data_IF_896658006373
#
_entry.id   IF_896658006373
#
_cell.length_a   1.000
_cell.length_b   1.000
_cell.length_c   1.000
_cell.angle_alpha   90.00
_cell.angle_beta   90.00
_cell.angle_gamma   90.00
#
_symmetry.space_group_name_H-M   'P 1'
#
loop_
_entity.id
_entity.type
_entity.pdbx_description
1 polymer ?
#
# COMPACT_ATOMS: atom_id res chain seq x y z
N UNK A 1 -18.88 18.21 -71.01
CA UNK A 1 -17.46 18.41 -70.36
C UNK A 1 -18.33 18.33 -69.37
N UNK A 2 -17.91 16.34 -68.60
CA UNK A 2 -17.87 16.53 -67.34
C UNK A 2 -17.51 16.77 -66.59
N UNK A 3 -17.66 17.08 -65.40
CA UNK A 3 -16.40 17.16 -63.84
C UNK A 3 -17.25 16.02 -63.15
N UNK A 4 -16.33 15.58 -62.73
CA UNK A 4 -16.53 14.34 -61.42
C UNK A 4 -15.50 14.91 -60.40
N UNK A 5 -16.64 14.93 -59.48
CA UNK A 5 -16.20 15.41 -58.49
C UNK A 5 -15.58 13.91 -57.12
N UNK A 6 -14.65 13.82 -57.11
CA UNK A 6 -13.61 13.08 -56.47
C UNK A 6 -13.83 13.53 -55.43
N UNK A 7 -14.86 12.65 -54.45
CA UNK A 7 -14.92 12.76 -52.66
C UNK A 7 -14.21 12.29 -51.70
N UNK A 8 -13.40 12.91 -51.30
CA UNK A 8 -12.14 12.74 -50.32
C UNK A 8 -12.52 12.21 -49.09
N UNK A 9 -12.73 11.11 -48.83
CA UNK A 9 -13.01 10.44 -47.81
C UNK A 9 -11.88 10.30 -46.51
N UNK A 10 -11.78 11.61 -45.57
CA UNK A 10 -10.41 11.38 -44.52
C UNK A 10 -11.50 10.65 -43.54
N UNK A 11 -10.30 9.50 -43.57
CA UNK A 11 -10.82 8.53 -42.54
C UNK A 11 -10.33 9.03 -41.05
N UNK A 12 -10.71 9.86 -40.57
CA UNK A 12 -10.28 9.73 -38.97
C UNK A 12 -9.77 8.94 -38.24
N UNK A 13 -8.58 7.75 -38.01
CA UNK A 13 -8.24 6.97 -37.23
C UNK A 13 -8.54 7.43 -35.70
N UNK A 14 -9.66 7.34 -35.13
CA UNK A 14 -9.34 7.55 -33.68
C UNK A 14 -7.99 6.43 -32.69
N UNK A 15 -7.21 7.14 -32.96
CA UNK A 15 -6.60 6.15 -31.82
C UNK A 15 -6.75 6.16 -30.53
N UNK A 16 -7.16 4.89 -30.28
CA UNK A 16 -7.75 4.59 -28.97
C UNK A 16 -6.63 4.68 -28.19
N UNK A 17 -5.98 5.61 -27.40
CA UNK A 17 -4.49 5.32 -26.56
C UNK A 17 -5.42 4.42 -25.46
N UNK A 18 -5.04 2.92 -25.47
CA UNK A 18 -5.27 1.92 -24.64
C UNK A 18 -4.36 2.99 -23.44
N UNK A 19 -4.33 3.37 -22.45
CA UNK A 19 -3.85 3.78 -21.31
C UNK A 19 -3.03 2.36 -20.53
N UNK A 20 -2.10 1.72 -21.42
CA UNK A 20 -1.62 1.01 -20.21
C UNK A 20 -1.44 1.51 -19.59
N UNK A 21 -1.96 1.11 -18.12
CA UNK A 21 -1.22 1.52 -16.79
C UNK A 21 -0.45 0.73 -16.64
N UNK A 22 0.32 0.85 -16.64
CA UNK A 22 1.68 -0.43 -16.67
C UNK A 22 1.53 0.12 -14.89
N UNK A 23 1.73 -0.75 -14.19
CA UNK A 23 1.74 -1.19 -12.74
C UNK A 23 3.12 -0.58 -12.48
N UNK A 24 2.93 0.97 -11.43
CA UNK A 24 4.05 1.49 -11.09
C UNK A 24 4.57 1.24 -9.91
N UNK A 25 6.07 1.04 -9.43
CA UNK A 25 6.40 1.12 -8.21
C UNK A 25 6.96 1.88 -7.40
N UNK A 26 6.32 2.03 -5.95
CA UNK A 26 6.62 3.08 -5.09
C UNK A 26 8.00 2.37 -4.01
N UNK A 27 8.92 3.23 -3.56
CA UNK A 27 9.82 3.38 -3.06
C UNK A 27 10.03 3.92 -1.36
N UNK A 28 10.13 3.29 -0.67
CA UNK A 28 10.11 4.12 0.40
C UNK A 28 10.95 3.35 1.91
N UNK A 29 11.45 4.78 2.23
CA UNK A 29 13.09 4.09 2.82
C UNK A 29 12.74 5.46 4.13
N UNK A 30 13.37 5.07 5.20
CA UNK A 30 13.33 5.86 6.77
C UNK A 30 14.03 6.95 6.61
N UNK A 31 13.95 8.26 6.66
CA UNK A 31 14.77 9.67 6.42
C UNK A 31 15.07 9.90 5.05
N UNK A 32 14.60 9.14 3.86
CA UNK A 32 15.02 9.39 2.94
C UNK A 32 13.96 11.07 2.77
N UNK A 33 13.81 11.47 1.36
CA UNK A 33 13.52 12.77 0.70
C UNK A 33 13.47 12.79 -0.90
N UNK A 34 13.00 11.44 -1.05
CA UNK A 34 12.99 11.66 -2.47
C UNK A 34 11.62 11.48 -3.36
N UNK A 35 11.15 11.60 -4.67
CA UNK A 35 10.15 10.90 -5.46
C UNK A 35 9.62 9.52 -4.88
N UNK A 36 9.87 9.00 -4.87
CA UNK A 36 9.77 7.26 -4.68
C UNK A 36 10.10 6.82 -6.18
N UNK A 37 10.40 7.28 -6.67
CA UNK A 37 10.73 5.88 -7.67
C UNK A 37 11.76 5.28 -8.03
N UNK A 38 12.66 5.11 -7.39
CA UNK A 38 13.90 4.16 -6.90
C UNK A 38 14.02 3.81 -5.38
N UNK A 39 14.87 3.33 -5.11
CA UNK A 39 15.86 2.90 -3.98
C UNK A 39 16.31 4.16 -3.46
N UNK A 40 17.09 4.81 -4.43
CA UNK A 40 18.34 5.83 -4.17
C UNK A 40 17.20 7.54 -4.39
N UNK A 41 15.77 7.28 -4.71
CA UNK A 41 14.91 8.39 -4.54
C UNK A 41 13.43 8.27 -3.87
N UNK A 42 13.83 7.16 -2.86
CA UNK A 42 13.17 6.81 -1.76
C UNK A 42 12.40 7.97 -1.34
N UNK A 43 11.13 8.10 -0.42
CA UNK A 43 10.41 8.81 -0.05
C UNK A 43 10.46 8.26 1.75
N UNK A 44 10.53 9.11 2.02
CA UNK A 44 10.46 8.77 3.82
C UNK A 44 9.28 8.18 4.11
N UNK A 45 7.85 8.24 3.68
CA UNK A 45 6.72 8.18 4.38
C UNK A 45 5.82 7.11 3.49
N UNK A 46 5.67 6.13 3.95
CA UNK A 46 4.96 5.16 3.48
C UNK A 46 3.66 5.17 2.88
N UNK A 47 2.77 6.75 3.69
CA UNK A 47 1.29 7.14 3.62
C UNK A 47 1.59 7.45 2.38
N UNK A 48 2.57 8.51 2.15
CA UNK A 48 2.61 9.71 1.27
C UNK A 48 2.97 8.79 -0.30
N UNK A 49 3.53 7.64 -0.06
CA UNK A 49 3.71 6.66 -1.34
C UNK A 49 2.18 6.14 -1.66
N UNK A 50 1.89 5.29 -0.71
CA UNK A 50 0.18 5.10 -0.86
C UNK A 50 -0.77 5.93 -1.54
N UNK A 51 -0.41 7.07 -0.94
CA UNK A 51 -1.42 8.41 -1.34
C UNK A 51 -1.22 8.67 -3.01
N UNK A 52 0.18 8.43 -3.40
CA UNK A 52 0.56 8.80 -4.81
C UNK A 52 0.22 7.50 -5.71
N UNK A 53 -0.08 6.54 -5.46
CA UNK A 53 -0.72 4.87 -5.67
C UNK A 53 -2.11 5.06 -6.71
N UNK A 54 -1.70 3.99 -7.45
CA UNK A 54 -3.15 3.63 -8.31
C UNK A 54 -3.00 1.97 -8.19
N UNK A 55 -4.86 1.70 -8.70
CA UNK A 55 -4.97 0.44 -8.74
C UNK A 55 -4.01 -0.35 -9.39
N UNK A 56 -3.19 -1.63 -8.97
CA UNK A 56 -2.40 -2.54 -9.53
C UNK A 56 -1.38 -2.37 -8.79
N UNK A 57 -0.47 -0.59 -8.13
CA UNK A 57 0.72 -0.34 -7.82
C UNK A 57 1.43 -0.96 -6.76
N UNK A 58 2.82 -1.23 -6.40
CA UNK A 58 3.10 -1.74 -5.20
C UNK A 58 4.05 -0.45 -4.62
N UNK A 59 3.97 -0.89 -3.61
CA UNK A 59 4.93 0.42 -2.42
C UNK A 59 6.13 -0.67 -1.82
N UNK A 60 7.00 -0.99 -2.12
CA UNK A 60 8.48 -1.65 -1.57
C UNK A 60 8.63 -0.34 -0.48
N UNK A 61 8.52 -0.76 0.67
CA UNK A 61 9.47 -0.54 2.10
C UNK A 61 10.55 -1.36 2.55
N UNK A 62 11.51 -0.40 2.46
CA UNK A 62 12.55 -0.38 3.66
C UNK A 62 12.81 -0.82 5.10
N UNK A 63 13.73 -1.84 5.71
CA UNK A 63 13.96 -1.33 7.00
C UNK A 63 13.50 -0.36 7.73
N UNK A 64 13.16 -0.18 8.87
CA UNK A 64 13.05 1.11 9.31
C UNK A 64 11.79 1.37 10.44
N UNK A 65 12.04 2.24 11.35
CA UNK A 65 10.72 3.14 12.10
C UNK A 65 10.25 4.15 11.39
N UNK A 66 8.84 3.64 11.22
CA UNK A 66 8.03 4.99 10.59
C UNK A 66 6.44 4.97 11.77
N UNK A 67 6.19 5.92 12.53
CA UNK A 67 5.51 6.65 13.28
C UNK A 67 4.65 7.31 12.21
N UNK A 68 3.77 6.19 11.91
CA UNK A 68 2.91 6.74 10.74
C UNK A 68 1.71 5.92 10.70
N UNK A 69 0.12 6.41 9.96
CA UNK A 69 -0.54 5.46 9.83
C UNK A 69 -0.86 5.56 8.08
N UNK A 70 -1.42 4.42 7.94
CA UNK A 70 -1.77 4.11 6.68
C UNK A 70 -3.19 3.94 6.43
N UNK A 71 -3.61 4.67 5.37
CA UNK A 71 -4.71 4.41 4.92
C UNK A 71 -4.99 3.78 3.56
N UNK A 72 -5.38 2.97 3.22
CA UNK A 72 -5.03 1.64 2.52
C UNK A 72 -6.27 2.58 1.10
N UNK A 73 -5.19 2.32 0.04
CA UNK A 73 -5.93 2.73 -1.75
C UNK A 73 -6.09 1.20 -2.09
N UNK A 74 -7.18 1.00 -2.84
CA UNK A 74 -8.07 -0.04 -3.69
C UNK A 74 -6.99 -0.35 -4.42
N UNK A 75 -6.76 -1.93 -4.30
CA UNK A 75 -5.94 -2.52 -5.64
C UNK A 75 -4.38 -2.25 -5.01
N UNK A 76 -3.42 -1.24 -4.14
CA UNK A 76 -2.44 -1.10 -4.06
C UNK A 76 -1.70 -2.11 -2.98
N UNK A 77 -0.56 -2.70 -3.15
CA UNK A 77 0.00 -3.34 -2.39
C UNK A 77 1.20 -2.98 -1.47
N UNK A 78 1.13 -3.40 -0.28
CA UNK A 78 2.44 -2.50 0.55
C UNK A 78 3.15 -4.09 0.94
N UNK A 79 4.72 -3.69 0.41
CA UNK A 79 5.56 -5.19 0.67
C UNK A 79 6.76 -4.34 1.71
N UNK A 80 6.98 -5.22 2.81
CA UNK A 80 7.98 -4.60 3.87
C UNK A 80 9.13 -5.37 3.18
N UNK A 81 10.36 -5.81 4.63
CA UNK A 81 11.35 -6.28 4.49
C UNK A 81 12.19 -6.15 3.52
N UNK A 82 12.48 -5.10 3.18
CA UNK A 82 13.72 -4.65 1.92
C UNK A 82 14.97 -3.85 2.65
N UNK A 83 15.72 -4.02 1.98
CA UNK A 83 16.93 -3.38 2.33
C UNK A 83 17.03 -2.66 0.78
N UNK A 84 17.24 -0.81 1.37
CA UNK A 84 17.27 -0.02 0.62
C UNK A 84 18.44 -0.05 -0.38
N UNK A 85 19.76 -0.26 0.06
CA UNK A 85 21.04 -0.02 -0.82
C UNK A 85 21.31 -1.19 -1.44
N UNK A 86 20.44 -2.78 -1.64
CA UNK A 86 20.88 -3.57 -1.93
C UNK A 86 19.71 -3.80 -3.40
N UNK A 87 18.12 -3.65 -2.47
CA UNK A 87 16.81 -4.13 -3.23
C UNK A 87 16.83 -5.51 -2.64
N UNK A 88 17.54 -6.22 -1.88
CA UNK A 88 17.15 -7.78 -1.51
C UNK A 88 15.96 -7.67 -0.30
N UNK A 89 15.50 -8.63 -0.44
CA UNK A 89 14.10 -8.85 0.62
C UNK A 89 14.23 -9.83 1.48
N UNK A 90 14.06 -9.78 2.91
CA UNK A 90 14.05 -10.25 3.71
C UNK A 90 13.39 -10.07 4.95
N UNK A 91 12.43 -10.31 5.14
CA UNK A 91 11.32 -9.70 6.21
C UNK A 91 11.88 -10.28 8.08
N UNK A 92 12.89 -11.06 7.93
CA UNK A 92 13.10 -11.50 9.19
C UNK A 92 14.59 -10.68 9.66
N UNK A 93 15.25 -10.64 8.65
CA UNK A 93 16.66 -9.47 8.39
C UNK A 93 15.78 -8.27 8.62
N UNK A 94 15.38 -7.82 7.42
CA UNK A 94 14.58 -6.38 7.15
C UNK A 94 13.75 -6.03 8.33
N UNK A 95 13.80 -5.41 9.21
CA UNK A 95 12.12 -5.44 9.37
C UNK A 95 11.72 -4.14 9.24
N UNK A 96 10.46 -4.23 8.75
CA UNK A 96 9.87 -2.59 8.82
C UNK A 96 8.72 -2.70 9.54
N UNK A 97 8.77 -1.48 10.37
CA UNK A 97 8.31 -1.35 11.94
C UNK A 97 7.35 -0.11 11.80
N UNK A 98 6.09 -0.37 11.65
CA UNK A 98 4.89 0.96 11.58
C UNK A 98 4.49 0.90 13.36
N UNK A 99 5.05 2.22 13.63
CA UNK A 99 4.78 2.35 15.41
C UNK A 99 3.81 3.28 15.77
N UNK A 100 3.04 2.78 16.30
CA UNK A 100 1.74 3.75 16.57
C UNK A 100 1.94 4.21 18.17
N UNK A 101 3.16 4.54 18.35
CA UNK A 101 3.10 5.50 19.88
C UNK A 101 2.55 6.67 19.93
N UNK A 102 1.85 7.36 20.84
CA UNK A 102 0.91 8.70 19.93
C UNK A 102 0.27 9.22 19.36
N UNK A 103 0.20 8.16 18.24
CA UNK A 103 -0.85 8.36 17.62
C UNK A 103 -2.43 8.49 17.49
N UNK A 104 -2.84 7.53 18.81
CA UNK A 104 -4.24 6.95 18.71
C UNK A 104 -5.22 7.03 18.01
N UNK A 105 -4.69 6.21 16.79
CA UNK A 105 -5.13 5.58 15.44
C UNK A 105 -4.50 4.15 15.39
N UNK A 106 -5.30 3.21 14.63
CA UNK A 106 -4.90 2.29 13.71
C UNK A 106 -3.73 2.70 12.68
N UNK A 107 -2.97 1.77 12.43
CA UNK A 107 -1.55 1.79 11.87
C UNK A 107 -2.09 2.03 9.93
N UNK A 108 -2.54 0.84 10.16
CA UNK A 108 -3.37 0.23 8.72
C UNK A 108 -5.03 0.42 8.76
N UNK A 109 -5.43 0.99 7.73
CA UNK A 109 -6.62 1.07 7.59
C UNK A 109 -7.53 1.20 6.31
N UNK A 110 -9.06 0.61 6.10
CA UNK A 110 -9.17 1.23 4.83
C UNK A 110 -11.18 1.32 5.64
N UNK A 111 -11.21 2.53 5.89
CA UNK A 111 -12.67 2.91 6.58
C UNK A 111 -13.88 2.83 5.60
N UNK A 112 -13.48 3.63 4.28
CA UNK A 112 -14.27 3.94 3.68
C UNK A 112 -15.15 2.27 2.80
N UNK A 113 -16.02 2.13 1.60
CA UNK A 113 -16.54 0.83 0.90
C UNK A 113 -15.27 -0.32 1.14
N UNK A 114 -14.92 -1.55 0.87
CA UNK A 114 -14.47 -3.20 1.09
C UNK A 114 -13.87 -2.28 -0.31
N UNK A 115 -12.63 -2.84 -0.51
CA UNK A 115 -11.54 -2.93 -1.82
C UNK A 115 -12.28 -3.71 -2.68
N UNK A 116 -12.55 -3.09 -4.10
CA UNK A 116 -13.14 -4.04 -5.16
C UNK A 116 -11.75 -4.66 -5.87
N UNK A 117 -10.26 -4.36 -5.27
CA UNK A 117 -9.14 -4.97 -6.44
C UNK A 117 -8.07 -5.54 -4.93
N UNK A 118 -7.99 -6.46 -5.31
CA UNK A 118 -7.05 -7.38 -4.13
C UNK A 118 -6.06 -6.42 -4.01
N UNK A 119 -5.86 -6.75 -2.66
CA UNK A 119 -4.49 -5.30 -2.21
C UNK A 119 -4.00 -6.07 -0.58
N UNK A 120 -2.54 -6.71 -0.71
CA UNK A 120 -1.64 -6.96 -0.58
C UNK A 120 -1.25 -6.56 0.91
N UNK A 121 -0.69 -6.70 1.67
CA UNK A 121 -0.23 -6.28 3.02
C UNK A 121 0.74 -7.11 3.39
N UNK A 122 2.05 -7.04 3.31
CA UNK A 122 3.32 -8.34 3.59
C UNK A 122 4.17 -8.06 4.31
N UNK A 123 4.78 -8.62 5.10
CA UNK A 123 5.85 -8.52 6.18
C UNK A 123 6.28 -7.34 6.98
N UNK A 124 5.14 -6.78 7.56
CA UNK A 124 5.30 -5.51 8.10
C UNK A 124 5.29 -5.62 9.80
N UNK A 125 5.90 -5.28 10.71
CA UNK A 125 5.57 -5.10 11.87
C UNK A 125 4.66 -4.24 12.32
N UNK A 126 3.56 -3.68 13.28
CA UNK A 126 2.75 -2.90 13.42
C UNK A 126 3.19 -2.94 14.97
N UNK A 127 2.97 -2.30 15.35
CA UNK A 127 3.21 -2.05 17.19
C UNK A 127 2.52 -0.63 17.70
N UNK A 128 2.52 -0.83 18.98
CA UNK A 128 2.03 -0.18 20.12
C UNK A 128 0.84 1.19 19.52
N UNK A 129 0.16 0.47 18.98
CA UNK A 129 -1.09 1.00 18.36
C UNK A 129 -2.20 0.86 19.33
N UNK A 130 -2.66 2.01 19.42
CA UNK A 130 -4.21 2.34 20.56
C UNK A 130 -4.55 2.85 19.72
N UNK A 131 -6.47 1.91 20.15
CA UNK A 131 -7.12 3.16 19.67
C UNK A 131 -8.56 2.47 20.24
N UNK A 132 -9.18 3.32 20.73
CA UNK A 132 -10.73 3.64 21.24
C UNK A 132 -11.41 2.82 20.87
N UNK A 133 -11.61 2.59 19.46
CA UNK A 133 -12.81 1.06 18.72
C UNK A 133 -12.10 0.25 18.70
N UNK A 134 -12.44 -0.29 17.45
CA UNK A 134 -12.34 -1.57 16.80
C UNK A 134 -10.70 -1.66 16.19
N UNK A 135 -10.34 -2.79 16.61
CA UNK A 135 -8.96 -3.29 16.06
C UNK A 135 -7.75 -1.67 16.93
N UNK A 136 -6.87 -2.39 16.94
CA UNK A 136 -5.72 -1.61 17.47
C UNK A 136 -4.92 -1.31 16.87
N UNK A 137 -4.13 -2.48 15.53
CA UNK A 137 -3.54 -1.88 14.61
C UNK A 137 -3.66 -2.27 13.36
N UNK A 138 -4.52 -2.60 13.15
CA UNK A 138 -5.58 -2.70 11.66
C UNK A 138 -7.01 -3.21 11.96
N UNK A 139 -7.56 -2.17 10.85
CA UNK A 139 -8.91 -2.12 10.56
C UNK A 139 -8.92 -2.84 9.14
N UNK A 140 -9.34 -3.99 8.98
CA UNK A 140 -9.57 -4.69 7.08
C UNK A 140 -10.24 -5.14 6.62
N UNK A 141 -10.74 -4.71 5.71
CA UNK A 141 -11.95 -5.82 4.77
C UNK A 141 -11.76 -6.79 3.76
N UNK A 142 -13.01 -6.62 3.03
CA UNK A 142 -12.79 -7.74 1.83
C UNK A 142 -11.79 -7.57 0.90
N UNK A 143 -11.03 -8.37 0.05
CA UNK A 143 -10.59 -8.44 -0.88
C UNK A 143 -8.66 -7.91 -0.14
N UNK A 144 -8.63 -7.72 1.14
CA UNK A 144 -7.65 -7.00 1.79
C UNK A 144 -6.93 -8.31 2.35
N UNK A 145 -5.20 -8.98 1.84
CA UNK A 145 -5.02 -9.74 2.69
C UNK A 145 -3.56 -9.23 3.38
N UNK A 146 -3.54 -9.28 4.75
CA UNK A 146 -2.98 -9.14 5.52
C UNK A 146 -1.68 -10.45 5.22
N UNK A 147 -0.45 -10.63 5.45
CA UNK A 147 0.30 -11.71 5.52
C UNK A 147 1.85 -11.21 5.99
N UNK A 148 2.00 -13.00 6.57
CA UNK A 148 3.45 -12.38 7.56
C UNK A 148 3.65 -11.37 7.81
N UNK A 149 2.99 -10.97 8.73
CA UNK A 149 3.13 -9.66 9.62
C UNK A 149 3.08 -10.02 10.77
N UNK A 150 4.37 -8.88 11.58
CA UNK A 150 3.50 -9.45 13.35
C UNK A 150 2.85 -8.09 13.53
N UNK A 151 2.28 -8.41 14.76
CA UNK A 151 1.53 -7.26 15.51
C UNK A 151 1.62 -7.82 16.92
N UNK A 152 1.93 -6.59 17.50
CA UNK A 152 2.39 -6.90 19.08
C UNK A 152 2.25 -5.21 19.60
N UNK A 153 1.78 -5.76 20.99
CA UNK A 153 1.45 -4.35 21.80
C UNK A 153 0.58 -3.48 21.32
N UNK A 154 -0.47 -4.07 20.93
CA UNK A 154 -1.81 -3.39 20.43
C UNK A 154 -2.61 -3.21 21.03
N UNK A 155 -3.92 -1.96 20.90
CA UNK A 155 -5.06 -2.16 21.98
C UNK A 155 -5.59 -1.90 21.38
N UNK A 156 -7.14 -2.06 21.32
CA UNK A 156 -8.69 -1.90 20.84
C UNK A 156 -9.38 -2.12 21.67
N UNK A 157 -10.90 -1.68 21.23
CA UNK A 157 -12.28 -2.18 21.85
C UNK A 157 -12.87 -3.54 21.70
N UNK A 158 -12.51 -3.90 20.31
CA UNK A 158 -12.72 -4.93 19.91
C UNK A 158 -11.69 -5.71 19.06
N UNK A 159 -11.16 -6.49 19.65
CA UNK A 159 -9.98 -6.89 18.54
C UNK A 159 -8.98 -6.67 19.07
N UNK A 160 -7.82 -6.40 20.05
CA UNK A 160 -6.63 -5.52 20.45
C UNK A 160 -5.49 -5.52 18.66
N UNK A 161 -5.17 -6.31 18.55
CA UNK A 161 -4.48 -6.50 17.05
C UNK A 161 -5.79 -5.86 16.05
N UNK A 162 -5.96 -6.81 15.54
CA UNK A 162 -7.14 -6.92 14.55
C UNK A 162 -8.14 -6.91 14.42
N UNK A 163 -9.13 -5.62 13.80
CA UNK A 163 -10.20 -6.28 13.46
C UNK A 163 -10.42 -6.09 11.69
N UNK A 164 -11.15 -7.71 12.31
CA UNK A 164 -11.60 -8.30 10.38
C UNK A 164 -12.67 -8.01 10.11
N UNK A 165 -13.20 -7.38 8.43
CA UNK A 165 -14.65 -7.35 8.38
C UNK A 165 -14.40 -7.60 6.80
N UNK A 166 -14.31 -8.89 7.41
CA UNK A 166 -13.87 -9.71 5.54
C UNK A 166 -12.94 -10.18 4.68
N UNK A 167 -11.63 -9.49 5.14
CA UNK A 167 -10.33 -9.64 4.38
C UNK A 167 -10.33 -11.60 5.25
N UNK A 168 -8.89 -11.35 4.64
CA UNK A 168 -7.65 -12.10 5.02
C UNK A 168 -6.69 -12.23 5.65
N UNK A 169 -6.23 -12.91 7.15
CA UNK A 169 -5.04 -13.16 7.68
C UNK A 169 -4.44 -14.20 7.45
N UNK A 170 -3.19 -14.05 6.94
CA UNK A 170 -2.38 -15.29 6.64
C UNK A 170 -1.33 -14.72 7.25
N UNK A 171 -0.32 -16.36 7.82
CA UNK A 171 0.62 -16.53 8.27
C UNK A 171 1.17 -15.29 9.31
N UNK A 172 0.24 -14.64 10.03
CA UNK A 172 0.86 -13.58 11.04
C UNK A 172 0.67 -14.18 12.33
N UNK A 173 1.68 -13.12 13.26
CA UNK A 173 1.94 -13.25 14.57
C UNK A 173 1.16 -12.48 15.18
N UNK A 174 0.15 -12.69 16.26
CA UNK A 174 -0.33 -11.25 16.97
C UNK A 174 -0.13 -11.74 18.75
N UNK A 175 0.70 -11.00 19.31
CA UNK A 175 1.37 -11.20 20.33
C UNK A 175 0.79 -9.41 21.25
#
# INVERSE_FOLDING_TARGET
MKQTLSCLTLSIALLASSNWCNAANRYVSAGSDGDGLSWATAKSSIKSAVESCHTGDTVFVSSGLYNEYVSIVDGVNILGGYNADTGARDIETFETILDGTGLGKYLIVKYDSPCENPTLIEGLTLQNAEHSSDGGAAYIRANITLSKCRIKNCKGQNGGGVFNDGGVIKDCIIE
#
